data_IF_023236816071
#
_entry.id   IF_023236816071
#
_cell.length_a   1.000
_cell.length_b   1.000
_cell.length_c   1.000
_cell.angle_alpha   90.00
_cell.angle_beta   90.00
_cell.angle_gamma   90.00
#
_symmetry.space_group_name_H-M   'P 1'
#
loop_
_entity.id
_entity.type
_entity.pdbx_description
1 polymer ?
#
# COMPACT_ATOMS: atom_id res chain seq x y z
N UNK A 1 -0.16 -38.09 21.04
CA UNK A 1 -1.41 -37.59 21.11
C UNK A 1 -1.85 -37.49 22.87
N UNK A 2 -1.51 -36.34 23.28
CA UNK A 2 -1.42 -35.59 24.51
C UNK A 2 -1.75 -34.54 24.65
N UNK A 3 -2.12 -33.35 24.52
CA UNK A 3 -2.22 -32.05 24.48
C UNK A 3 -3.01 -30.86 23.56
N UNK A 4 -3.82 -31.09 22.81
CA UNK A 4 -4.86 -30.65 21.81
C UNK A 4 -6.81 -30.49 22.83
N UNK A 5 -6.35 -30.91 23.60
CA UNK A 5 -7.90 -31.06 24.33
C UNK A 5 -7.68 -30.07 25.96
N UNK A 6 -6.51 -29.16 26.25
CA UNK A 6 -6.87 -28.52 27.07
C UNK A 6 -6.13 -26.99 26.93
N UNK A 7 -6.28 -26.53 25.16
CA UNK A 7 -5.87 -25.38 25.10
C UNK A 7 -7.78 -24.55 24.88
N UNK A 8 -8.51 -25.27 24.58
CA UNK A 8 -10.17 -24.98 24.68
C UNK A 8 -10.75 -24.43 25.36
N UNK A 9 -10.29 -24.64 26.57
CA UNK A 9 -11.29 -24.78 27.76
C UNK A 9 -10.75 -23.32 29.15
N UNK A 10 -9.83 -22.54 28.41
CA UNK A 10 -9.15 -21.75 29.18
C UNK A 10 -10.00 -20.29 29.47
N UNK A 11 -10.91 -20.17 30.12
CA UNK A 11 -11.73 -19.40 30.26
C UNK A 11 -10.91 -17.67 30.97
N UNK A 12 -9.59 -18.12 31.45
CA UNK A 12 -8.90 -16.66 32.34
C UNK A 12 -7.90 -15.86 30.96
N UNK A 13 -8.43 -14.86 31.49
CA UNK A 13 -7.27 -13.99 30.70
C UNK A 13 -5.69 -14.19 30.22
N UNK A 14 -4.54 -14.14 29.24
CA UNK A 14 -3.50 -14.90 29.07
C UNK A 14 -3.02 -13.23 30.41
N UNK A 15 -1.95 -13.88 31.06
CA UNK A 15 -1.59 -13.11 32.10
C UNK A 15 -0.28 -11.84 30.92
N UNK A 16 0.59 -10.99 31.58
CA UNK A 16 1.28 -10.14 31.04
C UNK A 16 2.46 -10.67 30.21
N UNK A 17 2.89 -11.44 31.24
CA UNK A 17 4.28 -12.36 30.37
C UNK A 17 3.74 -13.13 29.53
N UNK A 18 2.59 -13.68 29.49
CA UNK A 18 2.36 -14.95 28.21
C UNK A 18 1.83 -13.56 26.85
N UNK A 19 1.55 -12.75 27.35
CA UNK A 19 1.28 -11.59 25.97
C UNK A 19 3.02 -10.90 25.53
N UNK A 20 3.69 -10.82 26.76
CA UNK A 20 5.25 -10.08 26.28
C UNK A 20 5.76 -11.31 25.19
N UNK A 21 6.09 -12.48 25.82
CA UNK A 21 6.34 -13.53 24.95
C UNK A 21 5.80 -13.68 23.60
N UNK A 22 4.51 -13.49 23.69
CA UNK A 22 3.38 -13.91 22.26
C UNK A 22 4.00 -12.79 21.55
N UNK A 23 4.42 -11.30 21.80
CA UNK A 23 4.54 -10.59 21.11
C UNK A 23 6.17 -10.95 20.36
N UNK A 24 7.08 -10.83 21.58
CA UNK A 24 8.52 -11.32 21.18
C UNK A 24 8.47 -12.42 19.88
N UNK A 25 7.98 -13.56 20.24
CA UNK A 25 7.68 -14.61 18.95
C UNK A 25 7.27 -13.86 17.77
N UNK A 26 6.38 -12.66 17.08
CA UNK A 26 5.50 -12.30 16.09
C UNK A 26 4.26 -12.78 16.92
N UNK A 27 3.87 -12.96 17.51
CA UNK A 27 2.27 -13.28 17.45
C UNK A 27 1.82 -12.07 17.88
N UNK A 28 1.35 -11.65 16.82
CA UNK A 28 0.59 -9.75 17.19
C UNK A 28 -1.12 -10.09 16.82
N UNK A 29 -1.84 -9.62 17.60
CA UNK A 29 -2.88 -9.49 16.70
C UNK A 29 -3.43 -8.45 16.61
N UNK A 30 -3.87 -8.28 14.83
CA UNK A 30 -3.84 -7.29 13.76
C UNK A 30 -5.56 -7.28 13.87
N UNK A 31 -5.99 -5.99 13.44
CA UNK A 31 -7.84 -5.73 13.27
C UNK A 31 -7.55 -5.43 12.12
N UNK A 32 -8.15 -6.80 11.36
CA UNK A 32 -8.52 -6.45 9.56
C UNK A 32 -8.84 -5.23 8.85
N UNK A 33 -10.64 -4.65 10.22
CA UNK A 33 -10.79 -4.07 9.95
C UNK A 33 -10.47 -2.47 10.16
N UNK A 34 -9.02 -2.03 10.90
CA UNK A 34 -8.64 -1.27 11.30
C UNK A 34 -7.62 -1.09 9.95
N UNK A 35 -6.77 -2.15 9.75
CA UNK A 35 -6.20 -1.41 8.40
C UNK A 35 -6.79 -1.08 7.12
N UNK A 36 -8.21 -1.83 7.07
CA UNK A 36 -9.26 -1.55 6.19
C UNK A 36 -9.54 -0.28 5.73
N UNK A 37 -9.71 0.61 7.33
CA UNK A 37 -9.97 1.75 7.74
C UNK A 37 -9.06 2.83 7.05
N UNK A 38 -7.77 2.36 7.24
CA UNK A 38 -6.76 3.20 7.17
C UNK A 38 -6.67 3.63 5.50
N UNK A 39 -6.59 2.25 4.92
CA UNK A 39 -6.41 2.18 3.49
C UNK A 39 -7.61 3.04 3.09
N UNK A 40 -9.12 2.90 3.27
CA UNK A 40 -10.03 4.37 2.99
C UNK A 40 -9.50 5.57 3.29
N UNK A 41 -9.79 5.85 4.21
CA UNK A 41 -8.99 7.26 4.17
C UNK A 41 -8.01 7.36 3.67
N UNK A 42 -7.04 7.13 3.77
CA UNK A 42 -5.70 6.97 3.04
C UNK A 42 -6.20 7.74 1.78
N UNK A 43 -6.80 6.43 0.93
CA UNK A 43 -7.33 6.84 -0.47
C UNK A 43 -8.30 8.03 -0.81
N UNK A 44 -9.16 8.38 -0.15
CA UNK A 44 -9.62 9.39 0.07
C UNK A 44 -8.97 10.73 0.49
N UNK A 45 -7.96 10.54 1.19
CA UNK A 45 -7.17 11.90 1.31
C UNK A 45 -6.29 12.24 -0.22
N UNK A 46 -5.83 11.04 -0.51
CA UNK A 46 -5.22 11.43 -1.72
C UNK A 46 -6.07 11.42 -3.15
N UNK A 47 -6.87 11.28 -2.90
CA UNK A 47 -8.05 11.52 -4.07
C UNK A 47 -8.89 12.73 -4.16
N UNK A 48 -8.87 13.16 -2.94
CA UNK A 48 -9.82 14.69 -2.73
C UNK A 48 -7.88 15.80 -2.64
N UNK A 49 -7.14 15.69 -2.42
CA UNK A 49 -5.73 16.51 -2.35
C UNK A 49 -5.10 16.15 -3.87
N UNK A 50 -4.95 15.49 -4.27
CA UNK A 50 -4.54 15.24 -5.74
C UNK A 50 -5.68 15.20 -6.97
N UNK A 51 -6.78 14.98 -7.12
CA UNK A 51 -7.46 14.98 -8.09
C UNK A 51 -7.41 16.05 -8.84
N UNK A 52 -7.22 17.59 -8.93
CA UNK A 52 -7.11 18.94 -9.34
C UNK A 52 -5.74 18.50 -10.07
N UNK A 53 -4.74 18.19 -9.96
CA UNK A 53 -3.23 18.25 -10.10
C UNK A 53 -2.65 16.64 -11.22
N UNK A 54 -3.89 15.71 -10.58
CA UNK A 54 -3.25 14.29 -11.42
C UNK A 54 -4.26 14.78 -12.78
N UNK A 55 -5.43 15.36 -12.29
CA UNK A 55 -6.62 15.60 -13.77
C UNK A 55 -5.85 16.48 -14.87
N UNK A 56 -5.20 18.07 -14.19
CA UNK A 56 -4.29 18.15 -15.29
C UNK A 56 -2.87 17.89 -15.53
N UNK A 57 -2.12 17.13 -14.98
CA UNK A 57 -1.32 16.17 -15.48
C UNK A 57 -1.58 15.24 -16.73
N UNK A 58 -3.06 14.99 -16.57
CA UNK A 58 -3.21 13.93 -18.03
C UNK A 58 -4.14 15.13 -18.75
N UNK A 59 -4.42 16.26 -18.34
CA UNK A 59 -5.52 16.98 -19.70
C UNK A 59 -4.47 18.14 -20.62
N UNK A 60 -3.57 18.42 -20.46
CA UNK A 60 -2.45 19.42 -20.69
C UNK A 60 -2.09 18.31 -22.11
N UNK A 61 -1.32 16.88 -21.80
CA UNK A 61 -0.52 16.33 -22.35
C UNK A 61 -1.62 15.78 -23.66
N UNK A 62 -2.95 15.36 -23.42
CA UNK A 62 -3.57 14.70 -24.09
C UNK A 62 -4.25 15.46 -25.18
N UNK A 63 -4.77 16.67 -24.77
CA UNK A 63 -5.12 17.94 -25.23
C UNK A 63 -3.79 18.07 -26.69
N UNK A 64 -2.53 18.18 -25.97
CA UNK A 64 -1.76 18.82 -27.09
C UNK A 64 -1.29 17.39 -27.70
N UNK A 65 -1.49 16.36 -27.78
CA UNK A 65 -1.13 14.75 -28.32
C UNK A 65 -2.05 15.15 -29.63
N UNK A 66 -3.46 15.44 -29.17
CA UNK A 66 -4.76 15.41 -30.09
C UNK A 66 -4.92 17.09 -31.41
N UNK A 67 -4.45 17.88 -30.38
CA UNK A 67 -4.61 19.12 -31.07
C UNK A 67 -3.19 19.01 -32.32
N UNK A 68 -1.85 18.88 -31.56
CA UNK A 68 -0.53 18.49 -32.82
C UNK A 68 -0.82 16.87 -32.98
N UNK A 69 -1.56 16.21 -33.35
CA UNK A 69 -1.78 14.93 -33.97
C UNK A 69 -0.68 14.80 -34.98
N UNK A 70 -0.86 15.76 -36.07
CA UNK A 70 -0.41 16.03 -37.37
C UNK A 70 1.02 16.35 -37.66
N UNK A 71 1.60 16.77 -36.65
CA UNK A 71 3.12 16.49 -36.32
C UNK A 71 3.91 16.06 -36.18
N UNK A 72 3.00 14.78 -35.42
CA UNK A 72 3.60 13.65 -34.60
C UNK A 72 4.27 12.48 -35.87
N UNK A 73 5.87 12.65 -35.22
CA UNK A 73 6.43 11.42 -36.28
C UNK A 73 5.43 9.88 -36.00
N UNK A 74 5.48 8.98 -37.02
CA UNK A 74 4.23 7.62 -36.80
C UNK A 74 5.89 6.75 -37.68
N UNK A 75 7.10 7.21 -37.99
CA UNK A 75 7.93 6.31 -37.79
C UNK A 75 8.90 5.65 -36.09
N UNK A 76 9.19 4.31 -36.34
CA UNK A 76 10.01 4.01 -35.28
C UNK A 76 10.95 5.46 -33.75
N UNK A 77 11.92 5.67 -34.32
CA UNK A 77 12.03 6.70 -33.20
C UNK A 77 10.98 7.67 -32.85
N UNK A 78 10.26 8.00 -33.66
CA UNK A 78 9.12 9.18 -33.38
C UNK A 78 8.24 8.78 -32.29
N UNK A 79 7.88 7.27 -32.35
CA UNK A 79 6.56 6.44 -32.06
C UNK A 79 7.32 6.09 -29.92
N UNK A 80 8.92 6.22 -30.06
CA UNK A 80 9.23 5.46 -28.89
C UNK A 80 9.36 7.13 -28.23
N UNK A 81 9.95 7.80 -28.84
CA UNK A 81 9.87 9.60 -28.31
C UNK A 81 8.38 9.92 -27.76
N UNK A 82 7.21 9.24 -28.22
CA UNK A 82 5.98 9.40 -28.00
C UNK A 82 5.60 8.92 -26.66
N UNK A 83 5.92 7.64 -26.89
CA UNK A 83 5.95 6.41 -25.90
C UNK A 83 6.28 7.11 -24.60
N UNK A 84 7.18 7.54 -24.43
CA UNK A 84 8.38 7.82 -23.30
C UNK A 84 7.94 9.61 -22.81
N UNK A 85 7.52 9.90 -23.17
CA UNK A 85 6.68 11.33 -23.09
C UNK A 85 5.44 11.04 -22.04
N UNK A 86 4.78 10.09 -22.96
CA UNK A 86 3.34 9.81 -22.10
C UNK A 86 3.89 9.37 -20.87
N UNK A 87 4.95 8.03 -20.58
CA UNK A 87 5.11 7.60 -19.95
C UNK A 87 5.80 8.43 -18.23
N UNK A 88 6.36 9.46 -19.06
CA UNK A 88 7.10 10.60 -18.02
C UNK A 88 5.65 11.40 -17.50
N UNK A 89 4.72 11.81 -18.53
CA UNK A 89 3.73 12.49 -18.01
C UNK A 89 2.86 11.55 -16.80
N UNK A 90 2.63 10.49 -17.24
CA UNK A 90 2.14 9.66 -16.39
C UNK A 90 2.77 9.10 -14.72
N UNK A 91 3.72 8.97 -15.03
CA UNK A 91 4.66 8.57 -13.58
C UNK A 91 4.67 10.13 -12.66
N UNK A 92 4.96 11.31 -13.66
CA UNK A 92 5.29 12.75 -12.85
C UNK A 92 3.33 12.74 -12.36
N UNK A 93 2.43 12.49 -13.25
CA UNK A 93 1.39 12.71 -12.39
C UNK A 93 0.53 12.04 -11.11
N UNK A 94 0.90 10.96 -11.31
CA UNK A 94 0.49 9.31 -10.56
C UNK A 94 1.58 9.40 -9.31
N UNK A 95 3.18 9.58 -9.39
CA UNK A 95 4.34 8.84 -8.33
C UNK A 95 4.02 9.01 -7.30
N UNK A 96 3.41 10.62 -7.32
CA UNK A 96 3.49 11.28 -5.58
C UNK A 96 2.11 10.76 -5.47
N UNK A 97 0.73 10.77 -5.91
CA UNK A 97 -0.33 10.08 -4.90
C UNK A 97 0.21 8.40 -4.86
N UNK A 98 0.53 7.82 -5.71
CA UNK A 98 0.41 6.18 -5.21
C UNK A 98 1.54 5.80 -4.54
N UNK A 99 2.75 7.10 -4.23
CA UNK A 99 3.94 6.77 -3.04
C UNK A 99 2.54 7.34 -1.87
N UNK A 100 2.02 8.04 -2.07
CA UNK A 100 1.27 8.63 -0.63
C UNK A 100 0.47 7.31 -0.01
N UNK A 101 0.10 6.52 -1.04
CA UNK A 101 -0.85 5.39 -0.67
C UNK A 101 -0.05 4.22 -0.14
N UNK A 102 0.49 3.72 -0.55
CA UNK A 102 1.81 3.03 -0.68
C UNK A 102 1.99 3.75 1.01
N UNK A 103 2.57 4.51 1.15
CA UNK A 103 3.07 5.14 2.71
C UNK A 103 1.61 4.92 4.01
N UNK A 104 0.52 5.26 3.05
CA UNK A 104 -0.88 5.34 3.97
C UNK A 104 -0.87 3.96 4.53
N UNK A 105 -0.63 3.03 3.58
CA UNK A 105 -0.77 1.15 3.75
C UNK A 105 -0.12 0.93 5.10
N UNK A 106 1.61 1.26 4.51
CA UNK A 106 2.57 1.31 5.93
C UNK A 106 1.66 1.33 7.23
N UNK A 107 1.60 3.17 6.90
CA UNK A 107 1.45 3.35 8.55
C UNK A 107 -0.02 3.10 9.11
N UNK A 108 -0.91 2.21 8.15
CA UNK A 108 -1.82 1.82 8.66
C UNK A 108 -1.57 0.18 9.72
N UNK A 109 -0.82 -0.30 8.87
CA UNK A 109 -0.01 -1.87 9.74
C UNK A 109 0.91 -1.20 11.09
N UNK A 110 1.62 -0.15 11.25
CA UNK A 110 2.56 0.43 11.96
C UNK A 110 1.80 0.45 13.14
N UNK A 111 0.56 1.37 13.19
CA UNK A 111 0.10 1.74 14.00
C UNK A 111 -1.06 0.90 14.85
N UNK A 112 -1.06 -0.51 14.22
CA UNK A 112 -1.73 -1.33 14.88
C UNK A 112 -0.75 -1.95 16.02
N UNK A 113 0.14 -2.24 16.15
CA UNK A 113 1.15 -3.17 16.75
C UNK A 113 2.65 -1.92 16.83
N UNK A 114 3.34 -2.13 17.98
CA UNK A 114 4.64 -1.78 18.26
C UNK A 114 5.36 -2.63 17.07
N UNK A 115 6.60 -1.95 16.56
CA UNK A 115 7.59 -2.81 15.51
C UNK A 115 8.00 -3.83 16.48
N UNK A 116 7.89 -5.26 15.84
CA UNK A 116 8.01 -5.99 16.60
C UNK A 116 9.18 -6.95 15.67
N UNK A 117 10.79 -7.69 15.45
CA UNK A 117 11.40 -7.98 14.49
C UNK A 117 11.33 -9.17 15.25
N UNK A 118 11.41 -10.34 14.41
CA UNK A 118 10.91 -11.65 14.90
C UNK A 118 10.94 -12.82 13.95
N UNK A 119 12.18 -13.57 13.79
CA UNK A 119 12.80 -14.55 12.99
C UNK A 119 11.74 -15.66 13.22
N UNK A 120 11.56 -15.82 13.79
CA UNK A 120 10.77 -17.19 14.93
C UNK A 120 8.97 -17.35 13.46
N UNK A 121 8.65 -16.04 13.66
CA UNK A 121 7.80 -16.01 12.45
C UNK A 121 7.83 -16.85 10.65
N UNK A 122 9.13 -16.77 10.40
CA UNK A 122 9.69 -17.41 9.17
C UNK A 122 10.15 -18.85 9.45
N UNK A 123 9.80 -19.77 10.21
CA UNK A 123 10.15 -21.05 10.25
C UNK A 123 8.94 -21.46 10.39
N UNK A 124 8.85 -22.83 8.99
CA UNK A 124 8.13 -23.73 8.83
C UNK A 124 7.07 -24.16 10.01
N UNK A 125 5.56 -23.90 10.40
CA UNK A 125 4.89 -24.65 11.37
C UNK A 125 4.79 -26.17 10.53
N UNK A 126 5.48 -27.06 11.53
CA UNK A 126 5.33 -28.73 11.43
C UNK A 126 3.87 -28.94 12.07
#
# INVERSE_FOLDING_TARGET
>A
MVDESDETEKTEDPTQKRLDDAIERGDVVKSQEVNTWFVIAGATLVLSTFAGSVGGGFEVPLRNLIANSWQIRTDGPGLLALAAQIEYALVAALGLPLLMLVLAAIAGNIVQHRFVWSGEALKPKR
#
